data_IF_391818891338
#
_entry.id   IF_391818891338
#
_cell.length_a   1.000
_cell.length_b   1.000
_cell.length_c   1.000
_cell.angle_alpha   90.00
_cell.angle_beta   90.00
_cell.angle_gamma   90.00
#
_symmetry.space_group_name_H-M   'P 1'
#
loop_
_entity.id
_entity.type
_entity.pdbx_description
1 polymer ?
#
# COMPACT_ATOMS: atom_id res chain seq x y z
N UNK A 1 -20.73 14.58 -10.41
CA UNK A 1 -20.78 13.41 -10.17
C UNK A 1 -21.12 13.03 -8.49
N UNK A 2 -21.86 12.04 -8.20
CA UNK A 2 -22.79 11.85 -7.30
C UNK A 2 -22.29 11.66 -6.08
N UNK A 3 -22.26 12.55 -5.17
CA UNK A 3 -21.84 12.19 -3.69
C UNK A 3 -22.46 10.90 -3.34
N UNK A 4 -23.66 10.54 -3.44
CA UNK A 4 -24.05 8.81 -3.37
C UNK A 4 -23.18 7.95 -3.71
N UNK A 5 -22.44 8.20 -4.97
CA UNK A 5 -21.46 7.12 -5.37
C UNK A 5 -20.57 6.57 -4.90
N UNK A 6 -19.63 7.76 -4.06
CA UNK A 6 -18.87 7.48 -3.42
C UNK A 6 -19.08 7.32 -1.83
N UNK A 7 -20.28 7.87 -1.29
CA UNK A 7 -20.96 7.27 -0.61
C UNK A 7 -21.34 5.46 -0.38
N UNK A 8 -21.83 5.30 -1.37
CA UNK A 8 -21.65 3.35 -1.72
C UNK A 8 -19.99 3.19 -1.52
N UNK A 9 -19.53 3.24 -2.37
CA UNK A 9 -17.95 3.13 -2.70
C UNK A 9 -17.32 2.76 -0.99
N UNK A 10 -17.71 4.03 -0.42
CA UNK A 10 -17.13 3.75 1.17
C UNK A 10 -17.63 2.85 2.04
N UNK A 11 -19.21 2.48 1.72
CA UNK A 11 -19.88 1.08 2.42
C UNK A 11 -19.20 0.41 2.07
N UNK A 12 -19.22 -0.12 1.00
CA UNK A 12 -18.64 -1.72 0.06
C UNK A 12 -17.28 -1.44 0.61
N UNK A 13 -15.94 -1.08 0.80
CA UNK A 13 -15.02 -0.63 1.64
C UNK A 13 -14.97 -1.38 2.94
N UNK A 14 -15.77 -0.21 3.84
CA UNK A 14 -16.16 -0.52 4.89
C UNK A 14 -16.98 -2.27 5.49
N UNK A 15 -17.70 -2.66 4.42
CA UNK A 15 -17.84 -4.14 4.13
C UNK A 15 -16.62 -4.86 3.95
N UNK A 16 -15.42 -4.33 3.84
CA UNK A 16 -14.83 -5.68 2.62
C UNK A 16 -14.99 -5.81 1.40
N UNK A 17 -15.98 -5.27 0.73
CA UNK A 17 -16.52 -6.57 -0.45
C UNK A 17 -15.02 -6.26 -1.12
N UNK A 18 -14.68 -7.78 -1.95
CA UNK A 18 -13.88 -7.52 -2.73
C UNK A 18 -13.89 -6.68 -4.43
N UNK A 19 -12.43 -6.05 -4.43
CA UNK A 19 -12.33 -5.03 -5.50
C UNK A 19 -11.66 -3.55 -5.03
N UNK A 20 -11.73 -2.68 -6.30
CA UNK A 20 -11.25 -1.74 -6.65
C UNK A 20 -12.05 -0.33 -5.85
N UNK A 21 -11.86 -0.13 -4.70
CA UNK A 21 -13.45 1.64 -4.21
C UNK A 21 -12.66 2.46 -4.45
N UNK A 22 -13.33 3.29 -4.88
CA UNK A 22 -12.93 4.83 -4.88
C UNK A 22 -13.55 5.38 -4.02
N UNK A 23 -12.73 5.33 -3.19
CA UNK A 23 -13.08 6.15 -1.82
C UNK A 23 -13.22 7.90 -1.60
N UNK A 24 -12.41 8.55 -2.29
CA UNK A 24 -12.87 10.12 -2.55
C UNK A 24 -12.30 10.19 -4.16
N UNK A 25 -13.25 11.26 -4.22
CA UNK A 25 -12.99 11.63 -6.00
C UNK A 25 -13.04 13.49 -5.56
N UNK A 26 -11.57 13.80 -6.05
CA UNK A 26 -11.85 15.30 -6.08
C UNK A 26 -12.72 16.11 -6.38
N UNK A 27 -13.11 16.96 -5.43
CA UNK A 27 -14.36 18.13 -6.18
C UNK A 27 -14.51 19.21 -7.37
N UNK A 28 -13.34 19.38 -7.22
CA UNK A 28 -12.81 20.81 -8.23
C UNK A 28 -13.01 19.89 -9.47
N UNK A 29 -13.51 21.30 -10.55
CA UNK A 29 -13.37 21.04 -11.84
C UNK A 29 -11.88 21.02 -12.64
N UNK A 30 -11.06 20.21 -12.28
CA UNK A 30 -9.38 20.22 -12.66
C UNK A 30 -9.54 18.92 -13.95
N UNK A 31 -8.19 19.40 -14.43
CA UNK A 31 -7.98 18.15 -15.60
C UNK A 31 -7.96 16.98 -15.34
N UNK A 32 -8.59 16.15 -15.86
CA UNK A 32 -8.36 14.66 -15.93
C UNK A 32 -6.93 13.55 -15.69
N UNK A 33 -6.07 15.03 -16.48
CA UNK A 33 -4.33 15.06 -16.22
C UNK A 33 -3.94 15.20 -15.12
N UNK A 34 -4.51 16.14 -14.63
CA UNK A 34 -3.68 16.51 -13.56
C UNK A 34 -4.56 16.15 -11.77
N UNK A 35 -5.65 15.20 -12.05
CA UNK A 35 -5.85 14.27 -10.88
C UNK A 35 -4.43 13.03 -10.65
N UNK A 36 -4.42 12.91 -9.35
CA UNK A 36 -3.14 11.83 -8.63
C UNK A 36 -4.19 10.26 -8.47
N UNK A 37 -4.04 9.45 -9.40
CA UNK A 37 -4.69 8.39 -8.30
C UNK A 37 -3.63 7.45 -7.66
N UNK A 38 -4.19 7.87 -6.02
CA UNK A 38 -3.75 7.07 -4.75
C UNK A 38 -4.40 6.14 -4.72
N UNK A 39 -3.39 4.58 -4.64
CA UNK A 39 -4.32 3.51 -4.71
C UNK A 39 -3.50 2.77 -3.49
N UNK A 40 -4.56 2.33 -2.45
CA UNK A 40 -4.13 1.51 -0.90
C UNK A 40 -4.07 0.44 -1.22
N UNK A 41 -3.12 -0.33 -0.90
CA UNK A 41 -3.10 -2.01 -0.88
C UNK A 41 -2.31 -2.75 0.76
N UNK A 42 -3.44 -3.10 1.11
CA UNK A 42 -3.41 -3.81 2.34
C UNK A 42 -2.42 -4.92 2.40
N UNK A 43 -2.16 -5.55 3.88
CA UNK A 43 -0.97 -6.77 3.97
C UNK A 43 -2.44 -8.10 4.00
N UNK A 44 -1.48 -8.79 4.29
CA UNK A 44 -1.90 -10.41 4.97
C UNK A 44 -2.70 -10.31 5.73
N UNK A 45 -4.18 -10.85 5.99
CA UNK A 45 -4.80 -10.83 6.95
C UNK A 45 -5.39 -9.09 6.78
N UNK A 46 -5.40 -7.78 5.85
CA UNK A 46 -5.35 -6.89 6.54
C UNK A 46 -6.66 -7.09 5.72
N UNK A 47 -7.76 -5.55 6.02
CA UNK A 47 -8.85 -4.99 5.29
C UNK A 47 -8.51 -3.77 4.71
N UNK A 48 -9.36 -3.40 3.44
CA UNK A 48 -8.92 -2.31 2.72
C UNK A 48 -9.69 -0.87 3.35
N UNK A 49 -10.25 -0.80 4.62
CA UNK A 49 -10.46 -0.09 5.39
C UNK A 49 -9.67 0.28 6.59
N UNK A 50 -9.85 -1.16 7.34
CA UNK A 50 -9.41 -0.96 8.81
C UNK A 50 -8.02 -0.89 8.54
N UNK A 51 -6.99 -1.48 7.48
CA UNK A 51 -5.69 -1.61 7.85
C UNK A 51 -5.03 -0.15 7.59
N UNK A 52 -6.06 1.14 7.09
CA UNK A 52 -5.59 2.48 7.18
C UNK A 52 -6.78 3.51 7.98
N UNK A 53 -7.66 2.77 9.00
CA UNK A 53 -8.46 3.40 10.32
C UNK A 53 -7.59 3.37 11.40
N UNK A 54 -7.11 4.46 12.04
CA UNK A 54 -7.17 4.84 13.45
C UNK A 54 -8.46 4.79 14.17
N UNK A 55 -8.50 3.62 14.90
CA UNK A 55 -9.60 3.33 15.72
C UNK A 55 -9.51 3.69 17.11
N UNK A 56 -8.45 4.61 17.61
CA UNK A 56 -8.07 5.28 19.24
C UNK A 56 -9.15 6.20 18.88
N UNK A 57 -10.35 6.22 19.46
CA UNK A 57 -11.14 7.45 19.75
C UNK A 57 -10.73 8.25 20.96
N UNK A 58 -9.82 7.96 21.82
CA UNK A 58 -9.67 8.35 23.17
C UNK A 58 -9.46 10.44 23.21
N UNK A 59 -9.01 11.08 22.06
CA UNK A 59 -8.89 11.89 21.93
C UNK A 59 -10.03 12.49 20.92
N UNK A 60 -10.59 11.78 20.31
CA UNK A 60 -12.15 11.80 19.39
C UNK A 60 -13.37 12.68 20.52
N UNK A 61 -13.46 12.55 21.44
CA UNK A 61 -14.83 12.69 22.94
C UNK A 61 -15.80 13.49 22.50
N UNK A 62 -15.22 14.90 21.74
CA UNK A 62 -15.48 16.21 21.02
C UNK A 62 -16.35 15.89 20.10
N UNK A 63 -16.16 15.52 18.89
CA UNK A 63 -16.48 15.35 17.57
C UNK A 63 -17.78 14.24 17.33
N UNK A 64 -18.96 14.76 17.15
CA UNK A 64 -19.82 14.34 16.41
C UNK A 64 -19.36 13.00 15.27
N UNK A 65 -19.85 11.59 16.01
CA UNK A 65 -19.73 10.63 15.16
C UNK A 65 -18.37 9.72 15.35
N UNK A 66 -17.37 10.47 16.83
CA UNK A 66 -16.30 10.29 17.28
C UNK A 66 -16.01 8.48 17.29
N UNK A 67 -17.03 7.73 17.39
CA UNK A 67 -17.29 6.14 17.50
C UNK A 67 -16.32 5.28 16.46
N UNK A 68 -16.48 5.88 14.90
CA UNK A 68 -15.90 5.64 13.60
C UNK A 68 -14.36 5.89 13.48
N UNK A 69 -13.78 5.91 14.67
CA UNK A 69 -12.03 6.66 14.24
C UNK A 69 -12.16 7.30 13.05
N UNK A 70 -10.65 7.60 13.01
CA UNK A 70 -10.12 8.13 11.72
C UNK A 70 -9.44 7.01 10.58
N UNK A 71 -10.05 7.61 9.65
CA UNK A 71 -9.57 6.57 7.99
C UNK A 71 -8.97 7.68 6.92
N UNK A 72 -7.58 7.96 7.65
CA UNK A 72 -6.94 9.10 7.05
C UNK A 72 -6.81 9.44 5.53
N UNK A 73 -6.76 7.74 4.76
CA UNK A 73 -7.01 8.28 3.27
C UNK A 73 -8.16 9.01 2.88
N UNK A 74 -9.26 9.04 3.43
CA UNK A 74 -10.34 9.78 3.49
C UNK A 74 -10.17 11.00 4.33
N UNK A 75 -10.03 11.17 5.88
CA UNK A 75 -10.36 11.92 6.70
C UNK A 75 -9.19 13.52 6.44
N UNK A 76 -7.70 12.93 6.01
CA UNK A 76 -7.03 13.69 6.39
C UNK A 76 -6.10 14.11 4.92
N UNK A 77 -6.32 13.10 3.92
CA UNK A 77 -5.15 13.09 2.88
C UNK A 77 -5.44 14.09 1.69
N UNK A 78 -7.09 14.41 1.74
CA UNK A 78 -7.70 15.41 0.84
C UNK A 78 -7.42 16.72 1.53
N UNK A 79 -7.04 17.59 2.79
CA UNK A 79 -6.53 18.53 3.01
C UNK A 79 -5.47 18.76 3.03
N UNK A 80 -4.26 17.58 2.73
CA UNK A 80 -2.88 17.88 2.42
C UNK A 80 -2.92 18.07 0.66
N UNK A 81 -3.45 17.08 -0.09
CA UNK A 81 -3.41 16.58 -1.23
C UNK A 81 -5.01 16.51 -1.89
N UNK A 82 -4.95 18.00 -2.41
CA UNK A 82 -6.16 18.39 -3.14
C UNK A 82 -7.08 17.65 -4.42
N UNK A 83 -5.67 17.53 -5.13
CA UNK A 83 -5.67 16.78 -6.34
C UNK A 83 -6.04 15.25 -6.50
N UNK A 84 -6.24 14.41 -5.53
CA UNK A 84 -5.78 13.52 -5.30
C UNK A 84 -7.64 12.69 -5.57
N UNK A 85 -7.33 11.65 -6.28
CA UNK A 85 -8.66 10.27 -6.47
C UNK A 85 -8.03 9.56 -5.46
N UNK A 86 -8.78 8.55 -4.35
CA UNK A 86 -8.26 7.60 -3.83
C UNK A 86 -9.28 6.66 -3.57
N UNK A 87 -8.06 5.61 -4.14
CA UNK A 87 -9.04 3.50 -4.02
C UNK A 87 -8.32 3.15 -3.03
N UNK A 88 -8.93 1.88 -2.67
CA UNK A 88 -8.22 1.23 -1.74
C UNK A 88 -8.85 -0.20 -2.52
N UNK A 89 -7.73 -1.49 -2.37
CA UNK A 89 -8.15 -2.53 -2.90
C UNK A 89 -8.36 -3.42 -1.67
N UNK A 90 -9.72 -4.62 -1.66
CA UNK A 90 -10.14 -5.51 -1.15
C UNK A 90 -9.52 -6.61 -2.14
N UNK A 91 -9.01 -7.66 -1.61
CA UNK A 91 -8.77 -9.28 -2.17
C UNK A 91 -8.72 -10.14 -1.10
N UNK A 92 -8.68 -11.16 -1.42
CA UNK A 92 -8.44 -12.45 -0.05
C UNK A 92 -7.21 -13.05 -0.52
N UNK A 93 -6.40 -11.77 0.96
CA UNK A 93 -5.22 -11.51 1.30
C UNK A 93 -4.99 -13.21 1.56
N UNK A 94 -5.98 -13.99 2.11
CA UNK A 94 -5.39 -15.46 2.77
C UNK A 94 -5.61 -16.34 1.78
N UNK A 95 -5.45 -16.07 0.59
CA UNK A 95 -4.70 -16.89 -0.53
C UNK A 95 -3.46 -16.72 -0.98
N UNK A 96 -2.46 -15.43 -0.33
CA UNK A 96 -1.62 -15.33 -0.36
C UNK A 96 -0.90 -15.32 0.70
N UNK A 97 -1.15 -16.44 1.44
CA UNK A 97 -0.57 -17.01 2.61
C UNK A 97 0.64 -18.40 2.73
N UNK A 98 -0.18 -18.66 0.94
CA UNK A 98 1.10 -19.81 0.75
C UNK A 98 2.35 -18.98 0.45
N UNK A 99 1.63 -17.88 -0.24
CA UNK A 99 3.14 -16.57 -1.12
C UNK A 99 3.39 -17.55 -2.53
N UNK A 100 2.61 -18.33 -3.41
CA UNK A 100 2.75 -18.83 -4.25
C UNK A 100 3.08 -17.88 -5.47
N UNK A 101 4.08 -17.95 -6.23
CA UNK A 101 4.25 -16.91 -7.49
C UNK A 101 3.05 -16.66 -8.17
N UNK A 102 2.09 -17.98 -8.36
CA UNK A 102 0.70 -18.01 -8.79
C UNK A 102 -0.28 -17.32 -8.16
N UNK A 103 -0.53 -17.37 -6.77
CA UNK A 103 -1.39 -16.42 -6.23
C UNK A 103 -0.97 -15.16 -6.25
N UNK A 104 0.05 -15.25 -6.43
CA UNK A 104 0.31 -13.22 -6.13
C UNK A 104 0.46 -12.98 -7.79
N UNK A 105 0.43 -13.74 -8.82
CA UNK A 105 0.81 -13.15 -10.28
C UNK A 105 -0.62 -12.74 -10.45
N UNK A 106 -1.95 -13.78 -10.08
CA UNK A 106 -3.43 -13.47 -10.29
C UNK A 106 -4.23 -12.30 -9.27
N UNK A 107 -3.74 -12.19 -8.16
CA UNK A 107 -3.85 -11.24 -6.94
C UNK A 107 -3.09 -9.94 -7.78
N UNK A 108 -2.06 -9.63 -8.60
CA UNK A 108 -1.30 -8.66 -9.36
C UNK A 108 -2.33 -8.01 -10.79
N UNK A 109 -2.97 -9.35 -11.00
CA UNK A 109 -3.16 -9.34 -12.48
C UNK A 109 -4.76 -8.94 -12.48
N UNK A 110 -5.44 -9.07 -11.17
CA UNK A 110 -6.97 -8.46 -10.92
C UNK A 110 -6.62 -6.89 -10.74
N UNK A 111 -5.89 -6.77 -9.79
CA UNK A 111 -5.29 -5.20 -9.27
C UNK A 111 -5.53 -4.29 -10.89
N UNK A 112 -4.30 -4.82 -11.07
CA UNK A 112 -4.25 -4.07 -12.69
C UNK A 112 -5.48 -3.91 -13.74
N UNK A 113 -5.93 -4.85 -13.55
CA UNK A 113 -7.24 -5.14 -14.35
C UNK A 113 -8.55 -4.31 -14.26
N UNK A 114 -8.51 -4.39 -12.79
CA UNK A 114 -9.31 -3.18 -11.96
C UNK A 114 -9.03 -1.94 -11.90
N UNK A 115 -7.94 -1.71 -12.13
CA UNK A 115 -7.10 -0.14 -12.11
C UNK A 115 -7.58 0.12 -13.10
N UNK A 116 -7.21 -0.41 -14.20
CA UNK A 116 -7.14 0.41 -16.21
C UNK A 116 -8.91 0.42 -16.43
N UNK A 117 -9.62 -0.89 -15.98
CA UNK A 117 -11.12 -0.34 -15.88
C UNK A 117 -11.54 1.00 -15.57
N UNK A 118 -11.13 1.33 -13.85
CA UNK A 118 -11.46 2.52 -13.77
C UNK A 118 -11.03 3.87 -13.86
N UNK A 119 -9.56 3.43 -14.26
CA UNK A 119 -9.18 4.42 -14.78
C UNK A 119 -9.63 5.18 -16.14
N UNK A 120 -10.10 4.25 -17.42
CA UNK A 120 -11.27 3.79 -17.79
C UNK A 120 -12.36 4.77 -18.15
N UNK A 121 -13.09 4.32 -16.98
CA UNK A 121 -14.53 4.58 -16.60
C UNK A 121 -14.64 6.06 -15.92
N UNK A 122 -13.45 6.60 -15.90
CA UNK A 122 -13.81 7.86 -15.05
C UNK A 122 -12.40 9.01 -15.76
N UNK A 123 -12.05 8.62 -17.21
CA UNK A 123 -11.21 9.21 -18.07
C UNK A 123 -9.96 9.92 -17.54
N UNK A 124 -9.14 8.85 -16.46
CA UNK A 124 -8.20 9.04 -15.63
C UNK A 124 -7.04 9.64 -16.69
N UNK A 125 -6.13 9.97 -16.59
CA UNK A 125 -4.83 10.42 -17.37
C UNK A 125 -3.40 11.06 -16.33
N UNK A 126 -3.97 11.03 -15.15
CA UNK A 126 -3.17 11.79 -14.11
C UNK A 126 -2.04 10.86 -13.82
N UNK A 127 -1.05 10.94 -12.98
CA UNK A 127 -0.35 9.91 -11.77
C UNK A 127 -0.86 9.11 -11.35
N UNK A 128 0.33 7.88 -10.78
CA UNK A 128 -0.79 6.73 -10.07
C UNK A 128 0.67 6.65 -8.95
N UNK A 129 0.50 6.62 -7.42
CA UNK A 129 0.50 6.56 -6.88
C UNK A 129 0.23 5.05 -5.78
N UNK A 130 0.96 4.48 -5.56
CA UNK A 130 0.72 3.15 -4.72
C UNK A 130 0.99 3.82 -3.48
N UNK A 131 0.77 3.54 -2.39
CA UNK A 131 0.39 3.24 -1.24
C UNK A 131 0.07 1.81 -0.37
N UNK A 132 1.19 1.26 0.06
CA UNK A 132 1.17 -0.48 0.35
C UNK A 132 1.55 -0.94 1.47
N UNK A 133 1.10 -1.71 2.09
CA UNK A 133 1.29 -1.79 3.68
C UNK A 133 2.15 -3.63 3.29
N UNK A 134 2.99 -4.66 4.52
CA UNK A 134 3.46 -5.18 4.07
C UNK A 134 3.60 -6.28 2.98
N UNK A 135 2.49 -7.40 2.59
CA UNK A 135 2.82 -7.98 1.86
C UNK A 135 1.98 -7.14 0.72
N UNK A 136 0.96 -6.38 0.67
CA UNK A 136 0.47 -5.61 -0.12
C UNK A 136 1.61 -5.15 -0.93
N UNK A 137 2.35 -4.71 -0.25
CA UNK A 137 4.15 -4.04 -1.91
C UNK A 137 4.56 -5.68 -2.15
N UNK A 138 4.29 -6.73 -1.99
CA UNK A 138 4.36 -7.76 -3.15
C UNK A 138 3.94 -8.15 -4.03
N UNK A 139 2.29 -7.71 -3.72
CA UNK A 139 1.65 -7.66 -5.06
C UNK A 139 1.73 -6.80 -5.74
N UNK A 140 1.99 -5.41 -5.45
CA UNK A 140 2.33 -3.96 -6.13
C UNK A 140 3.35 -4.62 -7.04
N UNK A 141 4.77 -4.72 -6.54
CA UNK A 141 5.97 -5.42 -7.28
C UNK A 141 5.46 -6.01 -8.09
N UNK A 142 4.88 -6.92 -8.18
CA UNK A 142 4.64 -8.12 -8.96
C UNK A 142 4.01 -7.49 -10.19
N UNK A 143 2.38 -6.19 -9.92
CA UNK A 143 2.06 -6.05 -10.36
C UNK A 143 2.40 -4.65 -11.39
N UNK A 144 3.79 -4.15 -10.79
CA UNK A 144 4.45 -2.91 -11.62
C UNK A 144 5.30 -4.10 -12.51
N UNK A 145 6.00 -5.08 -11.98
CA UNK A 145 6.36 -6.07 -13.31
C UNK A 145 5.99 -6.81 -14.15
N UNK A 146 4.63 -6.65 -14.11
CA UNK A 146 3.33 -7.36 -15.14
C UNK A 146 3.21 -6.26 -16.10
N UNK A 147 2.95 -5.30 -15.30
CA UNK A 147 2.88 -3.21 -16.08
C UNK A 147 4.19 -3.00 -16.94
N UNK A 148 5.08 -3.54 -17.42
CA UNK A 148 6.37 -3.26 -17.86
C UNK A 148 6.86 -4.19 -18.48
N UNK A 149 6.26 -5.53 -18.23
CA UNK A 149 6.61 -6.80 -19.25
C UNK A 149 6.21 -6.78 -20.64
N UNK A 150 7.47 -6.58 -21.30
CA UNK A 150 7.62 -5.98 -22.49
C UNK A 150 6.97 -7.25 -23.89
N UNK A 151 6.50 -8.26 -22.82
CA UNK A 151 6.13 -9.35 -23.93
C UNK A 151 4.16 -9.17 -23.93
N UNK A 152 3.69 -8.27 -22.68
CA UNK A 152 2.18 -8.27 -22.47
C UNK A 152 2.32 -6.31 -22.24
N UNK A 153 1.72 -6.30 -23.68
CA UNK A 153 1.42 -4.58 -23.72
C UNK A 153 0.04 -4.28 -22.23
N UNK A 154 -0.49 -5.21 -22.23
CA UNK A 154 -2.04 -4.92 -21.78
C UNK A 154 -2.33 -3.68 -20.88
N UNK A 155 -0.90 -3.67 -20.01
CA UNK A 155 -0.97 -2.91 -18.87
C UNK A 155 -0.19 -1.65 -18.71
N UNK A 156 0.49 -1.75 -20.04
CA UNK A 156 1.71 -0.44 -20.09
C UNK A 156 1.07 0.94 -19.20
N UNK A 157 -0.01 0.93 -20.00
CA UNK A 157 -0.36 2.92 -19.64
C UNK A 157 -0.70 2.89 -17.60
N UNK A 158 -0.79 1.56 -17.27
CA UNK A 158 -0.20 1.59 -15.56
C UNK A 158 0.90 1.87 -15.46
N UNK A 159 1.48 0.97 -15.88
CA UNK A 159 2.76 1.08 -15.80
C UNK A 159 3.56 2.35 -16.06
N UNK A 160 3.58 3.15 -16.96
CA UNK A 160 3.84 4.39 -17.21
C UNK A 160 3.57 5.49 -16.61
N UNK A 161 1.81 5.19 -16.08
CA UNK A 161 1.20 6.63 -15.42
C UNK A 161 1.71 6.11 -13.53
N UNK A 162 2.41 4.96 -13.33
CA UNK A 162 2.70 5.07 -12.07
C UNK A 162 4.14 5.89 -12.27
N UNK A 163 4.25 6.38 -11.10
CA UNK A 163 5.35 7.47 -10.27
C UNK A 163 6.11 7.63 -9.20
N UNK A 164 5.17 6.42 -8.57
CA UNK A 164 5.85 6.26 -7.12
C UNK A 164 5.25 5.12 -6.22
N UNK A 165 6.05 4.55 -4.92
CA UNK A 165 5.63 3.90 -4.40
C UNK A 165 5.83 4.09 -3.19
N UNK A 166 4.97 4.49 -2.05
CA UNK A 166 5.22 4.19 -0.70
C UNK A 166 4.94 3.18 -0.15
N UNK A 167 5.84 2.23 0.76
CA UNK A 167 6.18 0.79 1.21
C UNK A 167 5.77 1.06 2.64
N UNK A 168 5.19 0.83 3.79
CA UNK A 168 5.01 0.84 4.76
C UNK A 168 4.93 -1.01 5.19
N UNK A 169 6.91 -1.04 5.93
CA UNK A 169 6.72 -2.27 6.54
C UNK A 169 7.00 -3.99 5.11
N UNK A 170 7.22 -3.57 4.16
CA UNK A 170 6.92 -4.36 3.13
C UNK A 170 8.01 -5.40 3.28
N UNK A 171 8.20 -6.42 3.14
CA UNK A 171 9.07 -7.38 3.48
C UNK A 171 9.83 -7.73 1.90
N UNK A 172 10.89 -6.92 1.60
CA UNK A 172 11.63 -6.72 0.34
C UNK A 172 12.61 -7.41 0.11
N UNK A 173 12.85 -8.09 0.89
CA UNK A 173 14.29 -9.62 0.83
C UNK A 173 13.93 -10.86 1.32
N UNK A 174 12.11 -10.51 1.24
CA UNK A 174 12.32 -12.18 1.73
C UNK A 174 12.95 -12.58 2.73
N UNK A 175 13.29 -14.03 2.83
CA UNK A 175 13.71 -14.90 4.12
C UNK A 175 15.60 -14.44 4.10
N UNK A 176 16.16 -14.02 3.41
CA UNK A 176 17.26 -14.06 3.38
C UNK A 176 17.70 -13.41 4.88
N UNK A 177 16.65 -12.86 5.62
CA UNK A 177 17.36 -12.39 7.35
C UNK A 177 17.65 -13.80 7.98
N UNK A 178 19.21 -14.15 7.27
CA UNK A 178 19.79 -15.39 7.76
C UNK A 178 19.47 -16.04 9.45
N UNK A 179 18.93 -15.78 10.48
CA UNK A 179 18.69 -15.98 11.69
C UNK A 179 17.29 -15.88 12.42
N UNK A 180 16.52 -15.11 11.42
CA UNK A 180 14.75 -14.83 12.03
C UNK A 180 14.04 -15.80 11.60
N UNK A 181 12.73 -16.10 12.41
CA UNK A 181 11.74 -16.30 11.90
C UNK A 181 10.91 -15.38 10.91
N UNK A 182 10.66 -15.83 9.81
CA UNK A 182 10.46 -15.35 8.26
C UNK A 182 9.52 -14.09 8.50
N UNK A 183 9.60 -13.17 7.90
CA UNK A 183 8.89 -11.90 8.15
C UNK A 183 7.27 -12.26 7.82
N UNK A 184 6.91 -12.78 6.87
CA UNK A 184 5.38 -13.67 6.68
C UNK A 184 4.78 -14.86 7.69
N UNK A 185 5.77 -15.60 8.74
CA UNK A 185 5.59 -16.18 9.78
C UNK A 185 4.96 -15.43 10.95
N UNK A 186 5.77 -14.07 11.05
CA UNK A 186 5.64 -13.07 11.84
C UNK A 186 4.20 -12.21 11.41
N UNK A 187 4.20 -11.74 10.81
CA UNK A 187 3.15 -11.58 10.15
C UNK A 187 1.89 -12.20 10.63
N UNK A 188 1.70 -13.58 9.93
CA UNK A 188 0.84 -15.07 9.97
C UNK A 188 0.39 -14.65 11.71
N UNK A 189 1.70 -15.03 12.36
CA UNK A 189 1.29 -14.95 13.90
C UNK A 189 0.31 -13.58 14.46
N UNK A 190 0.68 -12.46 14.10
CA UNK A 190 -0.23 -11.11 14.23
C UNK A 190 -1.34 -11.34 14.40
N UNK A 191 -1.89 -11.18 12.94
CA UNK A 191 -3.26 -12.68 12.52
C UNK A 191 -3.87 -13.13 13.38
N UNK A 192 -2.73 -14.20 13.83
CA UNK A 192 -3.49 -15.26 15.36
C UNK A 192 -3.86 -14.21 16.70
N UNK A 193 -3.04 -13.42 17.25
CA UNK A 193 -3.23 -12.95 17.97
C UNK A 193 -4.79 -11.76 17.89
N UNK A 194 -4.86 -11.23 16.81
CA UNK A 194 -6.05 -10.47 16.22
C UNK A 194 -7.53 -11.85 15.94
N UNK A 195 -7.04 -12.46 16.01
CA UNK A 195 -8.40 -13.63 15.39
C UNK A 195 -7.59 -15.28 15.76
N UNK A 196 -8.68 -16.05 16.77
CA UNK A 196 -8.16 -17.31 17.44
C UNK A 196 -8.13 -18.02 16.01
N UNK A 197 -7.15 -19.36 16.04
CA UNK A 197 -7.67 -19.91 14.97
C UNK A 197 -6.52 -20.19 13.51
N UNK A 198 -5.83 -20.55 12.86
CA UNK A 198 -5.44 -21.41 11.31
C UNK A 198 -3.85 -21.84 11.59
N UNK A 199 -3.61 -23.17 11.11
CA UNK A 199 -2.11 -23.75 11.58
C UNK A 199 -1.16 -22.60 11.35
N UNK A 200 0.00 -23.01 11.77
CA UNK A 200 1.56 -22.21 11.36
C UNK A 200 1.28 -22.57 9.67
N UNK A 201 2.00 -21.52 8.70
CA UNK A 201 2.08 -21.74 7.46
C UNK A 201 3.80 -21.72 7.06
N UNK A 202 3.58 -23.19 6.02
CA UNK A 202 5.13 -23.16 5.40
C UNK A 202 5.33 -21.73 4.46
N UNK A 203 5.69 -20.60 4.54
CA UNK A 203 6.20 -19.86 3.89
C UNK A 203 7.40 -20.22 2.74
N UNK A 204 6.61 -19.95 1.19
CA UNK A 204 7.31 -20.35 0.17
C UNK A 204 8.09 -18.72 -0.01
N UNK A 205 9.55 -18.75 0.87
CA UNK A 205 10.62 -17.85 0.50
C UNK A 205 10.69 -17.62 -0.70
N UNK A 206 10.76 -18.71 -1.91
CA UNK A 206 11.22 -18.42 -3.24
C UNK A 206 10.64 -17.50 -4.41
N UNK A 207 8.92 -17.49 -3.46
CA UNK A 207 8.04 -16.78 -4.47
C UNK A 207 8.35 -15.11 -4.22
N UNK A 208 8.48 -14.75 -2.62
CA UNK A 208 9.10 -13.91 -1.99
C UNK A 208 9.96 -12.58 -3.43
N UNK A 209 11.12 -13.47 -3.26
CA UNK A 209 12.81 -13.59 -4.08
C UNK A 209 12.60 -13.26 -4.77
N UNK A 210 11.77 -13.65 -5.71
CA UNK A 210 11.81 -13.95 -7.50
C UNK A 210 10.80 -12.50 -8.06
N UNK A 211 9.85 -12.24 -6.87
CA UNK A 211 9.42 -11.11 -7.65
C UNK A 211 10.04 -9.82 -6.99
N UNK A 212 10.74 -9.82 -5.62
CA UNK A 212 11.45 -8.62 -5.30
C UNK A 212 13.05 -8.48 -6.44
N UNK A 213 13.35 -10.00 -7.19
CA UNK A 213 14.54 -9.81 -7.82
C UNK A 213 14.02 -9.57 -9.50
N UNK A 214 13.09 -9.49 -9.88
CA UNK A 214 12.03 -9.13 -10.93
C UNK A 214 11.83 -7.54 -10.76
N UNK A 215 11.17 -6.78 -9.99
CA UNK A 215 10.98 -5.71 -9.68
C UNK A 215 12.55 -5.27 -9.72
N UNK A 216 13.26 -5.29 -9.24
CA UNK A 216 14.83 -4.38 -9.17
C UNK A 216 15.18 -3.69 -10.74
N UNK A 217 14.69 -4.67 -11.68
CA UNK A 217 14.89 -4.31 -12.98
C UNK A 217 13.93 -3.38 -13.23
N UNK A 218 13.17 -2.93 -12.48
CA UNK A 218 12.21 -1.59 -13.10
C UNK A 218 11.97 -0.26 -11.91
N UNK A 219 12.12 -0.77 -10.88
CA UNK A 219 12.70 0.20 -9.69
C UNK A 219 13.14 1.50 -9.66
N UNK A 220 13.95 1.47 -10.82
CA UNK A 220 14.90 2.92 -11.29
C UNK A 220 13.76 4.03 -12.16
N UNK A 221 12.48 3.33 -12.73
CA UNK A 221 11.23 4.37 -13.04
C UNK A 221 10.73 4.74 -12.36
N UNK A 222 10.80 4.36 -10.74
CA UNK A 222 9.74 4.83 -9.94
C UNK A 222 10.82 5.71 -8.30
N UNK A 223 9.84 6.52 -8.34
CA UNK A 223 10.11 7.17 -6.75
C UNK A 223 9.49 6.02 -5.92
N UNK A 224 10.45 5.42 -5.43
CA UNK A 224 10.35 4.88 -4.02
C UNK A 224 10.67 5.34 -2.53
N UNK A 225 9.56 5.12 -1.55
CA UNK A 225 10.08 5.61 -0.28
C UNK A 225 9.64 4.20 0.95
N UNK A 226 10.56 3.88 2.00
CA UNK A 226 10.43 2.16 2.64
C UNK A 226 9.77 3.06 4.04
N UNK A 227 8.83 2.76 4.31
CA UNK A 227 8.76 3.56 6.37
C UNK A 227 8.82 1.54 6.85
N UNK A 228 9.48 1.87 8.10
CA UNK A 228 9.80 0.72 8.60
C UNK A 228 9.84 1.24 10.49
N UNK A 229 8.76 -0.22 10.86
CA UNK A 229 8.42 0.16 11.91
C UNK A 229 9.42 0.15 13.19
N UNK A 230 9.14 0.95 14.37
CA UNK A 230 9.78 1.29 15.35
C UNK A 230 9.32 0.55 16.63
N UNK A 231 8.46 0.01 16.59
CA UNK A 231 8.42 -0.81 18.02
C UNK A 231 8.00 -2.45 17.46
N UNK A 232 8.01 -2.98 18.72
CA UNK A 232 7.84 -4.42 18.53
C UNK A 232 6.64 -4.89 18.52
N UNK A 233 5.87 -5.84 17.71
CA UNK A 233 4.19 -5.87 18.16
C UNK A 233 4.35 -6.84 19.52
N UNK A 234 3.49 -6.43 20.57
CA UNK A 234 2.91 -7.14 21.62
C UNK A 234 2.86 -8.51 21.22
N UNK A 235 3.52 -9.07 22.31
CA UNK A 235 3.53 -10.60 21.83
C UNK A 235 4.83 -11.22 21.22
N UNK A 236 5.49 -10.53 20.47
CA UNK A 236 6.97 -10.80 19.96
C UNK A 236 8.11 -10.50 20.49
N UNK A 237 9.17 -10.97 20.42
CA UNK A 237 10.34 -10.60 20.53
C UNK A 237 11.31 -9.85 19.97
N UNK A 238 11.32 -9.47 18.23
CA UNK A 238 12.03 -8.87 17.57
C UNK A 238 10.77 -7.87 16.63
N UNK A 239 10.76 -7.48 15.95
CA UNK A 239 10.12 -6.77 15.06
C UNK A 239 9.53 -7.72 13.96
N UNK A 240 8.54 -7.52 13.21
CA UNK A 240 7.97 -8.42 12.36
C UNK A 240 8.45 -8.03 11.21
N UNK A 241 9.04 -7.25 10.44
CA UNK A 241 9.83 -7.05 9.37
C UNK A 241 10.73 -5.96 9.94
N UNK A 242 12.16 -6.92 10.00
CA UNK A 242 13.34 -5.68 10.90
C UNK A 242 13.64 -4.85 9.86
N UNK A 243 14.79 -3.46 10.30
CA UNK A 243 15.10 -2.48 9.08
C UNK A 243 15.83 -3.27 7.71
N UNK A 244 16.39 -4.21 7.71
CA UNK A 244 16.80 -4.64 6.57
C UNK A 244 16.26 -5.58 5.72
N UNK A 245 15.46 -6.37 6.09
CA UNK A 245 13.92 -6.53 5.09
C UNK A 245 13.22 -5.69 4.71
N UNK A 246 12.99 -4.49 5.41
CA UNK A 246 11.88 -3.35 5.26
C UNK A 246 12.83 -2.37 4.01
N UNK A 247 13.85 -2.40 3.79
CA UNK A 247 14.67 -1.88 2.28
C UNK A 247 15.44 -2.51 1.28
N UNK A 248 14.91 -2.05 0.25
CA UNK A 248 15.41 -2.81 -1.00
C UNK A 248 17.02 -2.45 -1.51
N UNK A 249 17.75 -1.57 -0.87
CA UNK A 249 19.38 -1.54 -0.83
C UNK A 249 19.22 -0.75 -2.39
N UNK A 250 18.29 0.47 -2.72
CA UNK A 250 18.15 0.76 -4.25
C UNK A 250 18.62 1.94 -4.02
N UNK A 251 19.51 2.64 -4.42
CA UNK A 251 20.74 3.90 -4.69
C UNK A 251 19.38 4.84 -4.41
N UNK A 252 18.42 5.03 -4.98
CA UNK A 252 17.32 6.64 -5.21
C UNK A 252 16.09 6.13 -3.83
N UNK A 253 15.95 4.79 -3.21
CA UNK A 253 15.31 4.80 -2.55
C UNK A 253 15.16 5.56 -1.54
N UNK A 254 14.38 6.21 -0.54
CA UNK A 254 14.16 6.94 0.25
C UNK A 254 13.65 5.76 1.45
N UNK A 255 14.28 5.51 2.99
CA UNK A 255 14.39 4.99 3.80
C UNK A 255 13.90 5.83 4.92
N UNK A 256 12.82 5.59 5.71
CA UNK A 256 12.72 6.34 7.09
C UNK A 256 12.02 5.53 8.20
N UNK A 257 12.51 5.80 9.81
CA UNK A 257 11.43 4.70 10.55
C UNK A 257 10.57 6.27 10.56
N UNK A 258 9.53 4.97 11.07
CA UNK A 258 8.14 5.76 11.22
C UNK A 258 7.58 4.94 12.59
N UNK A 259 7.17 5.86 14.16
CA UNK A 259 6.49 5.17 14.93
C UNK A 259 5.67 4.37 15.18
N UNK A 260 5.57 3.51 15.78
CA UNK A 260 4.35 2.21 15.59
C UNK A 260 4.92 1.00 15.68
N UNK A 261 4.29 0.02 15.53
CA UNK A 261 4.52 -1.40 15.08
C UNK A 261 4.07 -2.12 13.54
N UNK A 262 4.32 -2.94 13.33
CA UNK A 262 3.47 -3.18 11.97
C UNK A 262 2.10 -2.97 11.78
N UNK A 263 1.25 -3.52 12.88
CA UNK A 263 -0.26 -3.15 12.88
C UNK A 263 -0.90 -1.43 12.82
N UNK A 264 0.61 -0.60 13.03
CA UNK A 264 -0.04 0.89 13.85
C UNK A 264 1.01 1.48 13.23
N UNK A 265 1.92 1.10 11.96
CA UNK A 265 2.45 2.41 11.55
C UNK A 265 2.18 2.84 10.64
N UNK A 266 0.66 2.68 10.21
CA UNK A 266 0.02 3.07 8.83
C UNK A 266 -1.17 3.64 9.42
N UNK A 267 -1.31 3.74 11.02
CA UNK A 267 -2.87 4.11 11.12
C UNK A 267 -2.15 5.40 12.03
N UNK A 268 -2.81 6.68 11.51
CA UNK A 268 -2.83 8.06 11.76
C UNK A 268 -3.74 8.73 12.47
N UNK A 269 -4.32 9.20 13.88
CA UNK A 269 -5.02 9.87 14.24
C UNK A 269 -5.21 11.50 13.73
N UNK A 270 -6.15 12.13 14.04
CA UNK A 270 -6.17 13.39 13.57
C UNK A 270 -4.95 14.48 13.60
N UNK A 271 -4.14 14.23 14.31
CA UNK A 271 -3.48 15.40 14.86
C UNK A 271 -2.07 14.65 15.23
N UNK A 272 -2.10 13.31 14.47
CA UNK A 272 -0.42 12.75 14.55
C UNK A 272 0.62 13.65 13.91
N UNK A 273 1.26 13.29 14.07
CA UNK A 273 2.30 14.48 13.68
C UNK A 273 3.70 13.42 12.51
N UNK A 274 3.61 12.00 12.94
CA UNK A 274 3.75 10.98 11.88
C UNK A 274 3.08 11.08 10.49
N UNK A 275 1.98 11.49 10.26
CA UNK A 275 1.17 11.88 9.04
C UNK A 275 1.76 12.78 8.21
N UNK A 276 2.58 13.78 8.89
CA UNK A 276 2.85 15.06 7.94
C UNK A 276 4.32 14.33 7.22
N UNK A 277 5.01 13.92 7.75
CA UNK A 277 5.65 12.69 7.26
C UNK A 277 5.04 11.84 5.82
N UNK A 278 4.21 11.47 5.83
CA UNK A 278 3.40 10.46 5.08
C UNK A 278 2.93 11.11 3.91
N UNK A 279 2.18 12.49 4.16
CA UNK A 279 1.43 12.79 3.17
C UNK A 279 2.95 13.98 2.14
N UNK A 280 3.92 13.95 2.44
CA UNK A 280 4.61 14.02 1.60
C UNK A 280 5.36 13.47 1.18
N UNK A 281 5.76 12.37 1.60
CA UNK A 281 6.04 11.33 0.78
C UNK A 281 5.58 10.84 -0.47
N UNK A 282 4.35 10.81 -0.38
CA UNK A 282 3.06 10.50 -1.44
C UNK A 282 3.15 11.31 -2.16
N UNK A 283 3.37 12.77 -1.96
CA UNK A 283 2.97 14.18 -2.54
C UNK A 283 4.67 13.92 -3.61
N UNK A 284 6.08 13.74 -3.42
CA UNK A 284 6.86 13.58 -3.55
C UNK A 284 7.04 12.44 -4.42
N UNK A 285 6.18 11.13 -4.49
CA UNK A 285 6.21 9.85 -5.17
C UNK A 285 5.08 10.70 -6.26
N UNK A 286 4.19 11.04 -6.33
CA UNK A 286 3.72 11.72 -7.45
C UNK A 286 4.45 12.58 -8.14
N UNK A 287 5.14 13.32 -7.88
CA UNK A 287 6.59 14.06 -8.68
C UNK A 287 7.16 13.09 -9.34
N UNK A 288 7.04 11.70 -9.23
CA UNK A 288 8.08 10.61 -9.89
C UNK A 288 9.29 10.84 -9.16
N UNK A 289 10.31 10.06 -9.96
CA UNK A 289 11.83 9.70 -9.69
C UNK A 289 12.33 11.39 -10.02
N UNK A 290 13.18 12.06 -8.42
CA UNK A 290 13.88 13.07 -9.14
C UNK A 290 14.93 12.52 -9.88
N UNK A 291 15.25 13.47 -11.32
CA UNK A 291 15.66 13.25 -12.56
C UNK A 291 17.63 13.53 -12.02
N UNK A 292 17.97 12.49 -12.34
CA UNK A 292 19.47 12.53 -12.14
C UNK A 292 19.98 13.61 -13.04
N UNK A 293 20.20 15.25 -12.03
CA UNK A 293 20.76 15.83 -12.43
C UNK A 293 21.46 15.74 -13.51
N UNK A 294 21.59 16.38 -15.14
CA UNK A 294 22.25 16.12 -15.80
C UNK A 294 23.59 17.34 -15.08
N UNK A 295 24.49 17.15 -14.69
CA UNK A 295 25.84 17.84 -14.84
C UNK A 295 25.85 17.97 -16.15
N UNK A 296 25.92 19.11 -16.82
CA UNK A 296 26.33 19.55 -18.32
C UNK A 296 27.76 19.89 -17.81
#
# INVERSE_FOLDING_TARGET
MDANRTTANRANAKKGVLGLHVVFEPTEQQSPSEITDIVFVHGLNGHCWESWQNSDNSKSKWRKGADEGVFWPVDLLPEKIKNARIMTYQYESKVLRNTSTASLADTAEELLTLLQKKRSLLDSKGPIVFVVHSLGGIVVKKAIFKANDRNDERFHDIGHATKGIVFFGTPHRGADAANTLAPVQKITAIGWTMNRFLPLLKSHSDGLREVSDEFRHFAERYALLSFYEQHIHPGLRDLVVDKSSSRMGIPHEVTMMIGGNHSTMCKFAQDDPRFDTVWMAIQSAAKGRPGRGHTQ
#
